data_IF_452249342990
#
_entry.id   IF_452249342990
#
_cell.length_a   1.000
_cell.length_b   1.000
_cell.length_c   1.000
_cell.angle_alpha   90.00
_cell.angle_beta   90.00
_cell.angle_gamma   90.00
#
_symmetry.space_group_name_H-M   'P 1'
#
loop_
_entity.id
_entity.type
_entity.pdbx_description
1 polymer ?
#
# COMPACT_ATOMS: atom_id res chain seq x y z
N UNK A 1 -52.52 8.45 -13.75
CA UNK A 1 -51.53 7.93 -12.68
C UNK A 1 -49.87 7.90 -12.80
N UNK A 2 -49.58 9.14 -12.00
CA UNK A 2 -48.13 9.38 -12.05
C UNK A 2 -47.20 8.42 -11.12
N UNK A 3 -46.50 7.69 -12.21
CA UNK A 3 -45.22 7.34 -11.43
C UNK A 3 -44.86 7.64 -10.37
N UNK A 4 -44.00 6.84 -9.16
CA UNK A 4 -43.90 8.13 -8.03
C UNK A 4 -41.92 8.68 -9.16
N UNK A 5 -41.87 9.97 -8.71
CA UNK A 5 -41.26 10.79 -9.32
C UNK A 5 -39.94 10.16 -8.30
N UNK A 6 -38.65 9.45 -8.93
CA UNK A 6 -37.83 8.62 -8.32
C UNK A 6 -37.01 9.90 -7.74
N UNK A 7 -36.99 10.21 -6.54
CA UNK A 7 -36.46 11.07 -5.33
C UNK A 7 -34.84 10.72 -5.18
N UNK A 8 -34.41 10.35 -5.86
CA UNK A 8 -32.66 10.22 -6.16
C UNK A 8 -32.63 11.89 -6.73
N UNK A 9 -31.49 11.86 -6.26
CA UNK A 9 -29.99 13.16 -6.85
C UNK A 9 -30.18 12.73 -8.29
N UNK A 10 -29.87 13.83 -9.15
CA UNK A 10 -29.78 13.68 -10.48
C UNK A 10 -28.29 13.01 -10.61
N UNK A 11 -27.41 12.95 -9.53
CA UNK A 11 -26.21 12.13 -9.60
C UNK A 11 -26.12 10.78 -9.08
N UNK A 12 -26.98 10.23 -8.22
CA UNK A 12 -27.33 8.89 -8.13
C UNK A 12 -28.37 7.82 -9.02
N UNK A 13 -28.63 9.16 -9.96
CA UNK A 13 -29.36 8.57 -11.54
C UNK A 13 -28.65 7.81 -12.15
N UNK A 14 -27.17 8.16 -11.88
CA UNK A 14 -25.93 8.00 -12.82
C UNK A 14 -25.83 6.47 -13.26
N UNK A 15 -25.24 5.70 -14.28
CA UNK A 15 -24.88 4.51 -14.34
C UNK A 15 -23.64 4.61 -13.10
N UNK A 16 -23.60 3.03 -12.79
CA UNK A 16 -22.47 2.96 -12.12
C UNK A 16 -21.25 2.88 -12.45
N UNK A 17 -20.85 2.92 -13.26
CA UNK A 17 -19.93 2.95 -14.38
C UNK A 17 -18.87 4.43 -14.24
N UNK A 18 -20.56 5.74 -14.67
CA UNK A 18 -19.88 7.03 -14.26
C UNK A 18 -19.69 7.80 -12.66
N UNK A 19 -20.69 6.81 -11.60
CA UNK A 19 -20.05 6.98 -10.53
C UNK A 19 -18.64 6.45 -10.48
N UNK A 20 -18.06 5.16 -10.64
CA UNK A 20 -16.97 4.99 -10.45
C UNK A 20 -15.62 5.73 -10.88
N UNK A 21 -16.38 6.11 -12.41
CA UNK A 21 -15.50 7.44 -13.40
C UNK A 21 -15.47 8.49 -11.80
N UNK A 22 -16.45 9.16 -11.90
CA UNK A 22 -16.54 10.30 -10.87
C UNK A 22 -15.69 10.51 -9.25
N UNK A 23 -15.95 9.40 -8.86
CA UNK A 23 -15.21 8.65 -7.64
C UNK A 23 -13.61 8.66 -7.86
N UNK A 24 -12.82 8.06 -9.25
CA UNK A 24 -11.32 7.95 -9.42
C UNK A 24 -10.71 8.78 -9.74
N UNK A 25 -11.61 10.03 -10.15
CA UNK A 25 -11.30 11.41 -10.95
C UNK A 25 -10.53 12.17 -9.49
N UNK A 26 -11.88 12.13 -8.41
CA UNK A 26 -11.89 13.08 -7.29
C UNK A 26 -11.22 12.30 -5.49
N UNK A 27 -11.16 10.94 -5.83
CA UNK A 27 -10.37 10.06 -4.87
C UNK A 27 -11.40 11.12 -3.52
N UNK A 28 -12.67 11.48 -3.50
CA UNK A 28 -13.19 12.29 -2.91
C UNK A 28 -13.91 10.99 -1.57
N UNK A 29 -13.54 11.09 -0.38
CA UNK A 29 -14.22 9.75 0.30
C UNK A 29 -15.40 10.51 1.34
N UNK A 30 -15.92 11.63 1.17
CA UNK A 30 -17.28 12.33 1.11
C UNK A 30 -18.47 11.91 0.33
N UNK A 31 -17.95 11.27 -0.78
CA UNK A 31 -18.42 10.79 -1.75
C UNK A 31 -19.44 10.14 -1.45
N UNK A 32 -18.69 8.81 -1.25
CA UNK A 32 -19.83 7.35 -0.70
C UNK A 32 -20.26 7.77 0.62
N UNK A 33 -19.94 8.68 1.15
CA UNK A 33 -20.42 8.71 2.98
C UNK A 33 -22.34 9.76 2.31
N UNK A 34 -22.11 10.77 1.65
CA UNK A 34 -22.73 11.71 1.12
C UNK A 34 -24.26 10.86 0.83
N UNK A 35 -24.46 9.35 0.06
CA UNK A 35 -25.14 8.59 -0.40
C UNK A 35 -25.16 6.97 -0.22
N UNK A 36 -26.05 6.40 0.37
CA UNK A 36 -25.99 4.85 0.58
C UNK A 36 -26.33 4.37 -0.71
N UNK A 37 -26.77 4.83 -1.67
CA UNK A 37 -27.03 4.50 -3.05
C UNK A 37 -25.55 4.17 -3.71
N UNK A 38 -25.39 5.51 -3.62
CA UNK A 38 -23.41 6.29 -3.91
C UNK A 38 -22.36 4.74 -2.87
N UNK A 39 -22.44 4.69 -1.77
CA UNK A 39 -22.03 3.87 -1.05
C UNK A 39 -22.16 2.44 -1.59
N UNK A 40 -23.49 2.53 -1.72
CA UNK A 40 -23.66 0.71 -2.79
C UNK A 40 -22.80 0.38 -4.03
N UNK A 41 -22.72 1.41 -4.75
CA UNK A 41 -22.60 1.43 -6.06
C UNK A 41 -20.53 1.41 -6.11
N UNK A 42 -19.92 1.82 -4.92
CA UNK A 42 -18.37 1.70 -4.88
C UNK A 42 -18.19 0.85 -4.11
N UNK A 43 -19.03 0.20 -3.58
CA UNK A 43 -18.98 -1.12 -2.40
C UNK A 43 -18.78 -2.41 -3.43
N UNK A 44 -16.93 -2.65 -3.89
CA UNK A 44 -16.97 -3.36 -5.31
C UNK A 44 -15.25 -3.47 -4.75
N UNK A 45 -15.11 -4.96 -4.57
CA UNK A 45 -13.79 -5.55 -4.30
C UNK A 45 -12.54 -4.78 -4.99
N UNK A 46 -13.23 -4.88 -6.62
CA UNK A 46 -12.31 -4.62 -7.39
C UNK A 46 -11.86 -2.94 -7.57
N UNK A 47 -12.60 -1.91 -6.76
CA UNK A 47 -12.96 -0.92 -6.20
C UNK A 47 -11.79 -0.74 -5.20
N UNK A 48 -11.88 -1.56 -4.42
CA UNK A 48 -11.36 -1.63 -3.25
C UNK A 48 -9.95 -1.97 -3.37
N UNK A 49 -9.34 -3.03 -4.40
CA UNK A 49 -7.83 -3.38 -4.76
C UNK A 49 -7.57 -2.42 -5.48
N UNK A 50 -8.45 -1.12 -6.31
CA UNK A 50 -7.84 -0.29 -7.08
C UNK A 50 -7.35 1.15 -6.27
N UNK A 51 -7.90 1.26 -5.36
CA UNK A 51 -7.85 2.73 -4.16
C UNK A 51 -6.48 1.92 -3.38
N UNK A 52 -6.36 0.74 -2.76
CA UNK A 52 -4.77 -0.07 -2.48
C UNK A 52 -4.02 -0.12 -3.08
N UNK A 53 -3.74 -0.34 -4.72
CA UNK A 53 -2.93 -0.38 -5.40
C UNK A 53 -2.17 1.03 -5.70
N UNK A 54 -3.18 1.54 -5.43
CA UNK A 54 -3.15 3.61 -5.71
C UNK A 54 -2.65 4.02 -4.64
N UNK A 55 -3.11 3.84 -3.92
CA UNK A 55 -2.50 4.48 -2.66
C UNK A 55 -1.24 3.93 -1.61
N UNK A 56 -0.75 3.24 -1.93
CA UNK A 56 0.03 2.25 -1.44
C UNK A 56 1.31 1.61 -1.96
N UNK A 57 1.40 1.57 -3.56
CA UNK A 57 2.31 1.58 -4.42
C UNK A 57 3.65 2.49 -4.11
N UNK A 58 4.31 1.89 -4.19
CA UNK A 58 5.75 2.85 -3.97
C UNK A 58 6.03 3.68 -5.32
N UNK A 59 6.85 4.97 -5.06
CA UNK A 59 6.63 6.23 -6.16
C UNK A 59 7.93 6.04 -6.86
N UNK A 60 8.57 5.34 -7.04
CA UNK A 60 10.27 4.95 -7.71
C UNK A 60 10.08 5.57 -8.65
N UNK A 61 11.36 6.71 -9.22
CA UNK A 61 11.37 6.96 -10.56
C UNK A 61 11.25 5.98 -11.72
N UNK A 62 11.75 4.27 -11.40
CA UNK A 62 11.56 3.67 -12.56
C UNK A 62 9.92 2.81 -12.43
N UNK A 63 9.30 3.06 -11.30
CA UNK A 63 7.89 3.06 -11.63
C UNK A 63 7.19 3.68 -12.49
N UNK A 64 7.33 5.29 -12.77
CA UNK A 64 6.54 5.90 -13.34
C UNK A 64 7.27 5.34 -15.11
N UNK A 65 8.70 4.44 -15.39
CA UNK A 65 8.75 3.97 -16.87
C UNK A 65 8.07 2.54 -17.35
N UNK A 66 6.14 2.91 -16.99
CA UNK A 66 5.96 1.89 -17.52
C UNK A 66 5.46 0.75 -16.75
N UNK A 67 5.91 0.23 -15.65
CA UNK A 67 5.55 -0.68 -14.55
C UNK A 67 4.12 -1.23 -14.14
N UNK A 68 3.67 0.67 -13.47
CA UNK A 68 2.56 0.45 -12.92
C UNK A 68 1.41 1.31 -14.18
N UNK A 69 1.26 0.72 -15.05
CA UNK A 69 0.22 1.16 -16.12
C UNK A 69 -1.07 -0.26 -15.97
N UNK A 70 -2.14 0.95 -17.21
CA UNK A 70 -3.01 0.22 -16.64
C UNK A 70 -2.94 -1.51 -17.58
N UNK A 71 -3.99 -2.14 -17.33
CA UNK A 71 -4.63 -2.40 -16.49
C UNK A 71 -4.61 -2.66 -15.03
N UNK A 72 -3.49 -2.63 -14.19
CA UNK A 72 -2.82 -2.59 -13.24
C UNK A 72 -3.26 -1.55 -11.97
N UNK A 73 -3.15 -0.34 -12.73
CA UNK A 73 -3.80 0.52 -11.85
C UNK A 73 -4.50 2.15 -12.86
N UNK A 74 -5.65 2.26 -12.24
CA UNK A 74 -6.50 2.95 -13.18
C UNK A 74 -5.70 4.36 -13.88
N UNK A 75 -5.97 4.68 -15.32
CA UNK A 75 -4.74 5.52 -15.78
C UNK A 75 -5.23 6.70 -15.35
N UNK A 76 -4.03 7.61 -15.11
CA UNK A 76 -3.95 9.30 -13.67
C UNK A 76 -3.77 8.79 -13.03
N UNK A 77 -2.38 7.99 -12.16
CA UNK A 77 -2.63 7.81 -10.69
C UNK A 77 -0.96 8.73 -10.55
N UNK A 78 -0.43 8.71 -11.77
CA UNK A 78 0.81 9.48 -11.43
C UNK A 78 0.86 11.31 -10.85
N UNK A 79 -0.19 11.33 -10.84
CA UNK A 79 -0.60 13.04 -10.42
C UNK A 79 -0.77 13.09 -8.90
N UNK A 80 -0.67 11.98 -7.95
CA UNK A 80 -0.65 12.34 -6.45
C UNK A 80 0.67 12.58 -5.95
N UNK A 81 0.50 13.80 -5.28
CA UNK A 81 2.19 14.34 -4.74
C UNK A 81 2.10 13.30 -3.57
N UNK A 82 3.18 13.73 -2.30
CA UNK A 82 3.22 12.93 -1.53
C UNK A 82 2.40 13.02 -0.40
N UNK A 83 1.34 14.38 -0.05
CA UNK A 83 0.42 14.31 1.49
C UNK A 83 -0.70 14.30 0.81
N UNK A 84 -1.75 14.18 -0.70
CA UNK A 84 -2.60 13.45 -1.29
C UNK A 84 -2.19 12.41 -1.03
N UNK A 85 -1.38 11.76 -1.36
CA UNK A 85 -0.67 9.99 -1.11
C UNK A 85 -1.50 9.86 0.12
N UNK A 86 -0.54 10.60 0.84
CA UNK A 86 -0.88 10.23 2.77
C UNK A 86 -2.18 10.24 3.07
N UNK A 87 -2.87 11.11 2.42
CA UNK A 87 -4.18 11.69 2.92
C UNK A 87 -5.21 10.72 2.32
N UNK A 88 -5.17 10.08 1.48
CA UNK A 88 -5.50 8.99 0.78
C UNK A 88 -5.52 7.80 1.80
N UNK A 89 -4.21 7.79 1.92
CA UNK A 89 -3.81 6.05 2.89
C UNK A 89 -4.50 6.69 3.95
N UNK A 90 -4.70 7.63 4.59
CA UNK A 90 -5.24 7.98 5.78
C UNK A 90 -6.74 7.35 5.57
N UNK A 91 -7.59 7.82 4.97
CA UNK A 91 -8.70 7.90 4.26
C UNK A 91 -9.07 6.04 4.07
N UNK A 92 -7.96 5.74 3.11
CA UNK A 92 -8.50 4.04 3.02
C UNK A 92 -8.18 3.34 4.82
N UNK A 93 -7.22 3.76 5.16
CA UNK A 93 -6.93 2.72 6.67
C UNK A 93 -8.57 3.24 7.31
N UNK A 94 -8.99 3.86 7.43
CA UNK A 94 -10.34 4.62 8.30
C UNK A 94 -11.35 3.52 7.69
N UNK A 95 -10.91 3.24 6.62
CA UNK A 95 -12.06 2.07 6.07
C UNK A 95 -12.51 0.96 6.62
N UNK A 96 -13.70 0.30 7.39
CA UNK A 96 -13.81 -1.18 7.55
C UNK A 96 -13.45 -2.08 6.72
N UNK A 97 -13.49 -2.11 5.18
CA UNK A 97 -13.33 -2.79 4.14
C UNK A 97 -12.08 -3.01 4.13
N UNK A 98 -10.96 -2.25 4.60
CA UNK A 98 -9.50 -1.91 4.86
C UNK A 98 -9.22 -3.09 5.32
N UNK A 99 -8.90 -4.53 5.04
CA UNK A 99 -8.33 -5.72 6.10
C UNK A 99 -7.02 -6.37 5.57
N UNK A 100 -6.55 -6.87 6.98
CA UNK A 100 -5.18 -7.51 6.25
C UNK A 100 -5.10 -8.74 4.76
N UNK A 101 -6.64 -9.64 4.84
CA UNK A 101 -6.35 -10.17 3.90
C UNK A 101 -6.32 -9.70 2.87
N UNK A 102 -7.44 -8.36 2.37
CA UNK A 102 -6.92 -7.62 1.29
C UNK A 102 -6.09 -6.98 0.69
N UNK A 103 -4.83 -6.29 2.06
CA UNK A 103 -3.94 -5.83 1.89
C UNK A 103 -3.26 -6.96 1.34
N UNK A 104 -3.09 -7.98 1.68
CA UNK A 104 -2.23 -9.40 1.32
C UNK A 104 -2.38 -9.59 -0.10
N UNK A 105 -3.34 -9.52 -0.36
CA UNK A 105 -4.23 -9.92 -1.83
C UNK A 105 -3.51 -9.15 -2.65
N UNK A 106 -3.35 -7.66 -2.42
CA UNK A 106 -3.33 -6.41 -3.38
C UNK A 106 -1.26 -6.60 -3.13
N UNK A 107 -0.63 -6.92 -2.38
CA UNK A 107 0.77 -6.92 -2.03
C UNK A 107 0.80 -7.80 -3.01
N UNK A 108 0.70 -9.43 -2.83
CA UNK A 108 1.23 -10.56 -3.85
C UNK A 108 0.61 -10.54 -5.69
N UNK A 109 -0.14 -9.55 -5.79
CA UNK A 109 -0.54 -9.66 -7.16
C UNK A 109 0.05 -8.21 -7.59
N UNK A 110 0.98 -7.19 -6.51
CA UNK A 110 1.84 -5.90 -7.06
C UNK A 110 3.01 -6.98 -7.00
N UNK A 111 3.47 -7.92 -6.29
CA UNK A 111 5.00 -8.47 -6.62
C UNK A 111 4.75 -9.60 -7.43
N UNK A 112 3.96 -10.17 -7.76
CA UNK A 112 4.12 -10.88 -9.24
C UNK A 112 4.13 -10.17 -10.80
N UNK A 113 3.40 -9.20 -10.63
CA UNK A 113 3.31 -7.78 -11.55
C UNK A 113 4.52 -7.61 -11.93
N UNK A 114 5.58 -6.70 -10.71
CA UNK A 114 6.89 -6.15 -10.84
C UNK A 114 7.72 -7.06 -11.32
N UNK A 115 7.34 -8.52 -10.31
CA UNK A 115 8.50 -10.01 -11.49
C UNK A 115 8.15 -9.50 -13.07
N UNK A 116 6.55 -10.15 -12.91
CA UNK A 116 6.10 -10.15 -14.45
C UNK A 116 7.12 -8.87 -15.52
N UNK A 117 7.00 -7.84 -15.06
CA UNK A 117 7.22 -6.51 -15.67
C UNK A 117 8.70 -6.38 -16.34
N UNK A 118 9.58 -6.41 -14.68
CA UNK A 118 11.12 -6.22 -14.72
C UNK A 118 12.21 -7.15 -14.75
N UNK A 119 11.09 -8.58 -14.84
CA UNK A 119 12.42 -9.43 -15.07
C UNK A 119 11.70 -10.35 -16.44
N UNK A 120 10.96 -10.03 -17.11
CA UNK A 120 10.89 -10.43 -18.56
C UNK A 120 11.98 -10.91 -19.38
N UNK A 121 12.65 -9.64 -19.24
CA UNK A 121 13.96 -9.20 -20.58
C UNK A 121 15.16 -9.70 -19.50
N UNK A 122 15.19 -10.00 -18.66
CA UNK A 122 16.05 -10.37 -17.50
C UNK A 122 16.85 -12.43 -17.95
N UNK A 123 18.27 -11.76 -18.29
CA UNK A 123 18.53 -13.66 -18.71
C UNK A 123 18.82 -14.53 -17.22
N UNK A 124 18.00 -15.03 -16.86
CA UNK A 124 17.41 -15.91 -15.48
C UNK A 124 18.34 -17.69 -15.75
N UNK A 125 18.80 -18.14 -14.93
CA UNK A 125 18.78 -19.36 -14.58
C UNK A 125 17.53 -19.81 -14.55
N UNK A 126 17.35 -21.66 -15.63
CA UNK A 126 16.01 -21.91 -15.97
C UNK A 126 15.35 -22.33 -13.85
N UNK A 127 16.51 -22.75 -13.10
CA UNK A 127 16.19 -22.98 -11.92
C UNK A 127 15.47 -22.01 -11.02
N UNK A 128 16.33 -20.65 -11.09
CA UNK A 128 15.78 -19.64 -10.44
C UNK A 128 14.48 -19.20 -11.38
N UNK A 129 14.19 -19.08 -12.60
CA UNK A 129 12.85 -18.80 -13.26
C UNK A 129 12.25 -19.22 -12.67
N UNK A 130 12.20 -20.55 -12.97
CA UNK A 130 11.19 -21.70 -12.25
C UNK A 130 10.65 -21.32 -10.50
N UNK A 131 11.42 -20.79 -9.81
CA UNK A 131 10.80 -20.49 -8.40
C UNK A 131 10.20 -18.89 -9.15
N UNK A 132 10.17 -18.09 -9.89
CA UNK A 132 9.94 -16.55 -9.88
C UNK A 132 8.60 -17.26 -10.36
N UNK A 133 7.74 -18.03 -11.26
CA UNK A 133 7.34 -18.38 -12.00
C UNK A 133 5.94 -19.30 -10.76
N UNK A 134 6.68 -19.86 -9.69
CA UNK A 134 5.98 -20.11 -8.67
C UNK A 134 6.36 -19.76 -7.18
N UNK A 135 5.62 -18.38 -6.79
CA UNK A 135 6.16 -17.92 -5.69
C UNK A 135 4.91 -18.53 -4.30
N UNK A 136 4.15 -19.81 -4.97
CA UNK A 136 3.35 -20.24 -3.52
C UNK A 136 3.69 -20.38 -2.23
N UNK A 137 4.65 -21.11 -2.48
CA UNK A 137 5.10 -22.04 -0.64
C UNK A 137 6.18 -20.89 -0.43
N UNK A 138 6.19 -19.85 -0.82
CA UNK A 138 7.23 -18.65 -0.33
C UNK A 138 6.36 -17.99 0.64
N UNK A 139 4.96 -17.30 0.19
CA UNK A 139 3.65 -16.91 0.31
C UNK A 139 2.86 -17.37 1.66
N UNK A 140 2.66 -18.90 1.15
CA UNK A 140 2.31 -19.93 2.39
C UNK A 140 3.34 -20.01 4.23
N UNK A 141 4.82 -19.77 3.77
CA UNK A 141 5.38 -20.06 4.90
C UNK A 141 5.81 -18.73 5.03
N UNK A 142 5.65 -17.51 4.68
CA UNK A 142 6.08 -15.81 5.55
C UNK A 142 5.10 -15.90 6.80
N UNK A 143 6.86 -15.35 7.42
CA UNK A 143 6.38 -14.98 8.58
C UNK A 143 5.72 -13.34 8.89
N UNK A 144 4.14 -13.50 9.04
CA UNK A 144 3.69 -12.42 8.60
C UNK A 144 3.56 -10.99 10.01
N UNK A 145 4.41 -11.76 10.42
CA UNK A 145 4.94 -10.86 11.92
C UNK A 145 6.42 -10.58 11.98
N UNK A 146 6.94 -10.82 10.85
CA UNK A 146 8.53 -10.58 11.26
C UNK A 146 8.64 -8.96 10.68
N UNK A 147 9.19 -8.51 11.92
CA UNK A 147 9.82 -6.89 12.11
C UNK A 147 11.07 -6.78 11.42
N UNK A 148 11.71 -7.29 10.60
CA UNK A 148 13.00 -7.15 10.17
C UNK A 148 13.90 -6.57 11.11
N UNK A 149 14.59 -7.70 11.78
CA UNK A 149 16.26 -7.65 12.62
C UNK A 149 16.66 -6.51 12.79
N UNK A 150 16.39 -5.39 13.79
CA UNK A 150 16.93 -4.25 14.50
C UNK A 150 16.38 -3.00 12.86
N UNK A 151 15.23 -3.26 12.31
CA UNK A 151 14.92 -2.08 11.03
C UNK A 151 15.39 -2.45 9.60
N UNK A 152 16.64 -3.48 10.29
CA UNK A 152 17.37 -3.57 8.62
C UNK A 152 16.61 -5.49 7.81
N UNK A 153 16.06 -4.55 6.85
CA UNK A 153 15.49 -5.77 5.84
C UNK A 153 16.84 -6.61 5.54
N UNK A 154 17.00 -8.15 5.85
CA UNK A 154 18.03 -8.84 5.83
C UNK A 154 18.15 -9.11 3.98
N UNK A 155 18.89 -9.89 3.43
CA UNK A 155 19.33 -9.92 2.08
C UNK A 155 17.87 -10.48 1.37
N UNK A 156 17.04 -10.82 1.61
CA UNK A 156 15.29 -10.99 0.67
C UNK A 156 14.98 -12.39 1.35
N UNK A 157 14.06 -12.86 1.46
CA UNK A 157 13.43 -14.37 1.55
C UNK A 157 13.65 -15.07 0.19
N UNK A 158 13.53 -14.83 -0.97
CA UNK A 158 14.07 -14.76 -2.05
C UNK A 158 14.62 -14.29 -2.73
N UNK A 159 16.29 -14.64 -3.04
CA UNK A 159 17.04 -13.75 -3.93
C UNK A 159 17.74 -14.64 -5.56
N UNK A 160 17.50 -13.98 -6.45
CA UNK A 160 17.51 -14.82 -7.60
C UNK A 160 18.99 -13.62 -8.40
N UNK A 161 19.70 -14.77 -9.16
CA UNK A 161 20.66 -13.43 -10.01
C UNK A 161 19.87 -13.99 -11.04
N UNK A 162 20.43 -12.19 -11.72
CA UNK A 162 19.72 -12.29 -13.10
C UNK A 162 21.19 -11.32 -13.87
N UNK A 163 21.22 -11.56 -15.32
CA UNK A 163 22.07 -10.57 -16.09
C UNK A 163 20.97 -9.75 -16.80
N UNK A 164 21.49 -8.30 -17.03
CA UNK A 164 20.83 -7.77 -18.06
C UNK A 164 21.11 -7.89 -19.56
N UNK A 165 20.24 -8.43 -20.15
CA UNK A 165 20.56 -8.66 -22.07
C UNK A 165 21.08 -7.78 -22.67
N UNK A 166 21.38 -6.31 -22.64
CA UNK A 166 22.37 -5.49 -23.37
C UNK A 166 23.64 -4.97 -22.40
N UNK A 167 23.33 -4.80 -21.60
CA UNK A 167 24.94 -4.95 -20.66
C UNK A 167 25.69 -5.42 -20.47
N UNK A 168 25.16 -6.60 -20.44
CA UNK A 168 25.31 -8.32 -19.84
C UNK A 168 25.72 -7.99 -17.63
N UNK A 169 25.48 -7.08 -17.52
CA UNK A 169 25.97 -6.54 -16.02
C UNK A 169 24.62 -7.68 -15.28
N UNK A 170 25.38 -7.98 -13.99
CA UNK A 170 24.95 -8.84 -12.97
C UNK A 170 24.50 -8.23 -12.14
N UNK A 171 22.61 -8.44 -12.31
CA UNK A 171 21.80 -8.14 -11.21
C UNK A 171 21.72 -8.99 -10.18
N UNK A 172 21.02 -8.77 -9.25
CA UNK A 172 20.31 -9.55 -8.23
C UNK A 172 18.59 -8.64 -8.18
N UNK A 173 18.12 -9.85 -8.29
CA UNK A 173 16.42 -9.85 -7.71
C UNK A 173 15.52 -10.34 -6.22
N UNK A 174 15.91 -9.55 -5.32
CA UNK A 174 15.64 -9.48 -4.37
C UNK A 174 13.95 -9.53 -3.76
N UNK A 175 13.43 -10.23 -2.69
CA UNK A 175 11.82 -10.26 -2.99
C UNK A 175 11.96 -10.20 -1.41
N UNK A 176 11.37 -9.41 -0.18
CA UNK A 176 10.36 -10.07 0.60
C UNK A 176 9.37 -10.10 1.20
N UNK A 177 9.07 -11.09 0.79
CA UNK A 177 7.39 -11.14 1.35
C UNK A 177 6.12 -10.62 2.06
N UNK A 178 6.84 -10.55 2.95
CA UNK A 178 6.26 -10.07 4.19
C UNK A 178 5.99 -8.32 4.10
N UNK A 179 7.08 -7.91 3.71
CA UNK A 179 7.19 -6.56 3.55
C UNK A 179 6.50 -6.42 1.95
N UNK A 180 6.03 -6.99 0.98
CA UNK A 180 5.14 -7.35 -0.12
C UNK A 180 6.42 -6.25 -0.90
N UNK A 181 7.78 -6.30 -0.78
CA UNK A 181 8.87 -5.64 -1.48
C UNK A 181 9.54 -6.43 -2.57
N UNK A 182 9.82 -6.05 -3.83
CA UNK A 182 10.79 -6.63 -4.48
C UNK A 182 11.72 -4.95 -4.95
N UNK A 183 13.45 -5.62 -4.67
CA UNK A 183 13.99 -4.59 -5.62
C UNK A 183 14.96 -5.46 -6.52
N UNK A 184 15.50 -4.74 -7.28
CA UNK A 184 16.67 -5.20 -8.55
C UNK A 184 17.50 -4.84 -8.47
N UNK A 185 19.06 -4.62 -7.96
CA UNK A 185 19.78 -4.14 -7.90
C UNK A 185 20.97 -4.47 -8.67
N UNK A 186 22.04 -3.93 -9.46
CA UNK A 186 23.08 -4.12 -9.52
C UNK A 186 24.55 -4.64 -8.68
N UNK A 187 25.78 -5.59 -9.08
CA UNK A 187 26.21 -6.04 -7.83
C UNK A 187 27.35 -4.59 -7.40
N UNK A 188 27.11 -3.80 -6.66
CA UNK A 188 27.74 -2.87 -6.50
C UNK A 188 27.65 -3.02 -4.54
N UNK A 189 29.29 -2.50 -4.53
CA UNK A 189 29.34 -2.68 -2.56
C UNK A 189 28.26 -1.56 -2.01
N UNK A 190 28.19 -0.26 -3.10
CA UNK A 190 27.32 0.35 -2.18
C UNK A 190 25.65 0.02 -2.37
N UNK A 191 24.92 0.48 -1.11
CA UNK A 191 23.77 0.43 -1.34
C UNK A 191 23.23 1.58 -1.68
N UNK A 192 22.43 1.41 -2.63
CA UNK A 192 21.30 2.55 -3.02
C UNK A 192 20.00 1.64 -3.06
N UNK A 193 19.22 2.38 -2.38
CA UNK A 193 17.44 1.82 -2.29
C UNK A 193 16.64 2.17 -3.48
N UNK A 194 17.38 2.76 -4.99
CA UNK A 194 16.70 3.62 -5.81
C UNK A 194 15.58 2.49 -6.45
N UNK A 195 15.65 1.76 -6.11
CA UNK A 195 14.45 0.64 -7.16
C UNK A 195 14.11 -0.59 -6.15
N UNK A 196 13.65 0.08 -4.89
CA UNK A 196 12.64 -0.98 -4.06
C UNK A 196 11.45 -0.69 -4.03
N UNK A 197 10.58 -1.86 -5.52
CA UNK A 197 9.26 -1.62 -5.27
C UNK A 197 8.10 -2.21 -4.37
N UNK A 198 7.37 -1.92 -3.80
CA UNK A 198 6.83 -2.25 -2.26
C UNK A 198 5.42 -1.70 -2.53
N UNK A 199 4.79 -2.54 -2.01
CA UNK A 199 3.30 -2.52 -1.42
C UNK A 199 2.98 -3.61 -0.32
N UNK A 200 2.28 -2.64 1.29
CA UNK A 200 2.06 -1.19 1.61
C UNK A 200 3.53 -0.55 0.97
N UNK A 201 3.38 0.78 0.92
CA UNK A 201 4.53 1.73 1.19
C UNK A 201 4.02 3.03 1.16
N UNK A 202 3.93 3.73 2.56
CA UNK A 202 3.61 4.67 3.01
C UNK A 202 4.84 5.55 3.20
N UNK A 203 4.45 7.30 2.75
CA UNK A 203 5.93 8.14 2.76
C UNK A 203 6.72 8.32 4.57
N UNK A 204 7.90 7.87 3.94
CA UNK A 204 8.84 8.10 5.71
C UNK A 204 9.13 9.90 5.65
N UNK A 205 8.55 10.40 4.91
CA UNK A 205 8.74 12.30 5.13
C UNK A 205 7.06 12.36 5.64
N UNK A 206 6.27 11.60 5.16
CA UNK A 206 4.90 12.56 5.52
C UNK A 206 3.93 11.25 5.76
N UNK A 207 4.85 10.61 7.02
CA UNK A 207 3.53 9.22 7.41
C UNK A 207 2.26 9.37 7.71
N UNK A 208 1.81 8.29 7.01
CA UNK A 208 0.12 8.09 7.38
C UNK A 208 -0.02 8.24 8.98
N UNK A 209 -1.38 8.27 9.55
CA UNK A 209 -1.76 8.13 11.04
C UNK A 209 -2.43 6.60 10.87
N UNK A 210 -1.71 6.42 11.91
CA UNK A 210 -1.98 4.57 12.66
C UNK A 210 -3.74 5.05 12.83
N UNK A 211 -4.51 4.89 12.19
CA UNK A 211 -6.12 4.77 12.51
C UNK A 211 -6.82 4.21 13.98
N UNK A 212 -7.25 4.95 14.89
CA UNK A 212 -7.88 4.88 16.16
C UNK A 212 -8.79 3.41 16.29
N UNK A 213 -9.00 2.99 15.17
CA UNK A 213 -9.83 1.86 15.37
C UNK A 213 -9.18 0.50 15.08
N UNK A 214 -8.05 0.85 15.11
CA UNK A 214 -6.73 -0.64 14.94
C UNK A 214 -5.90 -0.30 16.29
N UNK A 215 -6.26 0.66 17.08
CA UNK A 215 -5.52 0.80 18.38
C UNK A 215 -6.08 0.53 19.71
N UNK A 216 -7.52 -0.06 19.01
CA UNK A 216 -8.32 -0.31 20.51
C UNK A 216 -8.68 -1.53 20.37
N UNK A 217 -9.84 -1.94 21.71
CA UNK A 217 -9.95 -3.51 20.93
C UNK A 217 -11.12 -3.51 20.56
N UNK A 218 -11.80 -4.70 19.70
CA UNK A 218 -11.03 -6.68 20.38
C UNK A 218 -9.77 -6.28 19.30
N UNK A 219 -8.70 -6.92 19.36
CA UNK A 219 -7.51 -7.22 18.67
C UNK A 219 -7.54 -8.56 18.17
N UNK A 220 -8.41 -8.97 16.92
CA UNK A 220 -8.34 -9.78 15.70
C UNK A 220 -7.31 -9.77 15.20
N UNK A 221 -7.01 -11.45 14.70
CA UNK A 221 -5.82 -11.81 14.21
C UNK A 221 -5.16 -10.76 12.77
N UNK A 222 -6.25 -10.24 12.19
CA UNK A 222 -6.46 -9.94 10.64
C UNK A 222 -5.93 -8.16 11.33
N UNK A 223 -6.39 -7.41 12.62
CA UNK A 223 -6.25 -6.43 13.29
C UNK A 223 -4.96 -6.23 13.03
N UNK A 224 -4.08 -7.53 14.37
CA UNK A 224 -2.52 -7.36 14.24
C UNK A 224 -1.86 -7.39 14.00
N UNK A 225 -2.28 -8.30 12.20
CA UNK A 225 -1.18 -8.47 11.09
C UNK A 225 -1.16 -7.01 10.53
N UNK A 226 -2.10 -6.43 10.55
CA UNK A 226 -2.54 -4.72 9.50
C UNK A 226 -1.66 -4.23 10.36
N UNK A 227 -1.73 -3.93 11.89
CA UNK A 227 -0.68 -3.29 12.59
C UNK A 227 0.65 -3.68 12.40
N UNK A 228 1.14 -5.04 12.06
CA UNK A 228 2.24 -5.41 12.15
C UNK A 228 2.93 -4.69 10.43
N UNK A 229 1.73 -4.58 9.88
CA UNK A 229 2.52 -4.54 8.64
C UNK A 229 3.15 -2.85 8.21
N UNK A 230 1.95 -2.32 9.16
CA UNK A 230 1.89 -0.86 9.06
C UNK A 230 2.82 -0.25 10.19
N UNK A 231 3.39 -0.92 11.01
CA UNK A 231 4.19 -0.54 12.20
C UNK A 231 5.27 0.26 12.14
N UNK A 232 6.41 -0.19 10.53
CA UNK A 232 7.45 0.62 10.28
C UNK A 232 6.92 1.90 9.53
N UNK A 233 5.56 2.29 9.66
CA UNK A 233 5.59 3.91 8.36
C UNK A 233 4.33 4.39 8.36
N UNK A 234 3.78 3.85 9.76
CA UNK A 234 2.78 4.72 10.09
C UNK A 234 3.06 5.45 11.70
N UNK A 235 2.45 6.87 11.98
CA UNK A 235 2.84 7.20 13.08
C UNK A 235 1.65 6.93 14.35
N UNK A 236 1.86 7.27 15.10
CA UNK A 236 0.50 7.00 16.19
C UNK A 236 0.96 8.32 17.29
N UNK A 237 -0.16 9.38 17.44
CA UNK A 237 0.26 10.66 17.66
C UNK A 237 -0.23 10.02 19.43
N UNK A 238 1.31 10.45 20.14
CA UNK A 238 1.14 10.02 21.67
C UNK A 238 0.45 11.54 21.96
N UNK A 239 -0.66 11.28 22.51
CA UNK A 239 -1.53 12.40 23.44
C UNK A 239 -0.46 13.65 24.15
N UNK A 240 -0.39 15.10 23.23
CA UNK A 240 -0.43 15.93 24.21
C UNK A 240 -0.85 15.81 25.44
N UNK A 241 -0.47 14.75 26.51
CA UNK A 241 -0.85 15.53 27.62
C UNK A 241 -0.36 17.07 27.70
N UNK A 242 -1.20 17.59 28.08
CA UNK A 242 -1.78 19.12 28.77
C UNK A 242 -0.44 18.99 30.13
N UNK A 243 0.99 19.98 29.71
CA UNK A 243 1.54 20.04 30.69
C UNK A 243 0.51 21.21 31.41
N UNK A 244 -0.42 21.28 31.71
CA UNK A 244 -1.05 22.20 32.61
C UNK A 244 -1.58 21.56 34.18
N UNK A 245 -0.78 22.06 35.07
CA UNK A 245 -1.11 21.60 36.01
C UNK A 245 0.08 20.63 36.85
N UNK A 246 1.53 21.18 37.61
CA UNK A 246 1.91 21.03 38.22
C UNK A 246 3.43 22.22 38.53
N UNK A 247 2.98 23.07 38.54
CA UNK A 247 3.91 24.38 39.27
C UNK A 247 2.81 24.91 40.77
N UNK A 248 3.75 23.57 42.04
CA UNK A 248 3.45 24.00 43.30
C UNK A 248 3.72 25.29 43.38
N UNK A 249 4.24 26.35 44.07
CA UNK A 249 4.61 27.39 44.44
C UNK A 249 5.71 26.93 45.78
N UNK A 250 6.97 26.91 45.74
CA UNK A 250 7.46 26.53 46.68
C UNK A 250 8.18 28.08 47.01
N UNK A 251 7.62 28.11 48.04
CA UNK A 251 7.41 29.18 48.98
C UNK A 251 9.39 29.20 49.61
N UNK A 252 9.84 30.00 49.87
CA UNK A 252 11.16 30.24 50.38
C UNK A 252 10.41 31.53 51.40
N UNK A 253 10.55 31.16 52.67
CA UNK A 253 10.24 32.15 53.37
C UNK A 253 12.22 33.06 53.54
N UNK A 254 11.84 34.06 53.91
CA UNK A 254 12.81 34.92 54.58
C UNK A 254 13.08 35.07 55.91
#
# INVERSE_FOLDING_TARGET
MSSPTDARAPIERLPVELIHKIFFLSLEFNFPRASAHIAAALSNEVIYTWLIRVAFSSANPSSSSGVLVHPFLPAHYFSLDADQKTELQTEILRCQWCTASLMRKCQREYVEHIIRQKCSDLIISPQDRARLDNLDPYWETMDRYSNATHGKRGKGDLIVSARHPDTGEHLKVAIWFNFGSVQIRERSPVFHETDLFRLPCCSTTHPCRMPDHLLRSPWTEEKLELLSLLSNEAYIDEDVRTIEGDIAPTGYRS
#
